data_IF_619645304380
#
_entry.id   IF_619645304380
#
_cell.length_a   1.000
_cell.length_b   1.000
_cell.length_c   1.000
_cell.angle_alpha   90.00
_cell.angle_beta   90.00
_cell.angle_gamma   90.00
#
_symmetry.space_group_name_H-M   'P 1'
#
loop_
_entity.id
_entity.type
_entity.pdbx_description
1 polymer ?
#
# COMPACT_ATOMS: atom_id res chain seq x y z
N UNK A 1 -11.33 4.19 11.23
CA UNK A 1 -12.07 3.53 10.91
C UNK A 1 -11.32 2.61 10.31
N UNK A 2 -11.34 1.40 10.60
CA UNK A 2 -9.92 0.61 10.57
C UNK A 2 -9.58 -0.24 8.76
N UNK A 3 -10.61 -0.09 7.38
CA UNK A 3 -10.66 -0.14 6.37
C UNK A 3 -11.00 1.43 5.23
N UNK A 4 -9.57 1.76 4.94
CA UNK A 4 -9.78 2.95 4.12
C UNK A 4 -9.18 3.27 2.60
N UNK A 5 -10.38 2.91 1.93
CA UNK A 5 -9.79 2.44 0.69
C UNK A 5 -9.00 3.42 0.45
N UNK A 6 -9.40 4.93 0.81
CA UNK A 6 -8.27 6.01 0.32
C UNK A 6 -6.52 5.75 0.73
N UNK A 7 -6.39 5.32 1.09
CA UNK A 7 -5.18 4.69 1.46
C UNK A 7 -4.54 4.42 -0.04
N UNK A 8 -5.56 3.38 -0.91
CA UNK A 8 -4.87 2.84 -2.35
C UNK A 8 -4.56 3.90 -2.80
N UNK A 9 -5.21 5.30 -3.09
CA UNK A 9 -4.91 6.59 -3.84
C UNK A 9 -3.55 6.70 -3.87
N UNK A 10 -2.37 7.00 -3.20
CA UNK A 10 -0.71 6.90 -3.25
C UNK A 10 -0.62 5.60 -3.97
N UNK A 11 -0.98 4.54 -3.89
CA UNK A 11 -0.33 3.37 -4.58
C UNK A 11 -0.65 3.60 -5.96
N UNK A 12 -1.38 4.30 -6.83
CA UNK A 12 -1.62 4.85 -8.11
C UNK A 12 -0.42 5.56 -8.57
N UNK A 13 -0.08 6.32 -7.69
CA UNK A 13 0.93 7.33 -8.35
C UNK A 13 2.50 6.66 -8.51
N UNK A 14 2.42 5.90 -7.26
CA UNK A 14 3.97 5.13 -6.95
C UNK A 14 3.94 3.54 -8.18
N UNK A 15 2.66 3.29 -8.77
CA UNK A 15 2.07 2.11 -9.72
C UNK A 15 2.51 3.35 -11.10
N UNK A 16 2.38 4.29 -11.45
CA UNK A 16 2.31 5.71 -12.47
C UNK A 16 4.26 5.73 -12.21
N UNK A 17 4.79 5.98 -11.73
CA UNK A 17 6.28 5.93 -11.53
C UNK A 17 6.96 4.68 -11.58
N UNK A 18 6.88 3.41 -10.83
CA UNK A 18 7.55 2.29 -10.44
C UNK A 18 7.31 1.25 -11.99
N UNK A 19 6.29 1.99 -12.28
CA UNK A 19 5.77 1.17 -13.71
C UNK A 19 5.98 -0.64 -13.26
N UNK A 20 6.83 -1.28 -14.16
CA UNK A 20 7.09 -3.10 -13.66
C UNK A 20 7.64 -2.88 -12.91
N UNK A 21 8.20 -2.66 -11.88
CA UNK A 21 8.49 -2.65 -10.55
C UNK A 21 7.88 -2.09 -9.50
N UNK A 22 6.73 -1.83 -9.49
CA UNK A 22 5.53 -1.58 -8.67
C UNK A 22 4.12 -2.69 -8.97
N UNK A 23 3.97 -4.03 -7.58
CA UNK A 23 2.74 -4.04 -7.97
C UNK A 23 1.73 -3.48 -6.76
N UNK A 24 1.11 -2.49 -8.03
CA UNK A 24 -0.32 -2.44 -7.03
C UNK A 24 -0.93 -3.46 -6.11
N UNK A 25 -1.13 -4.59 -6.84
CA UNK A 25 -2.01 -5.61 -6.47
C UNK A 25 -1.49 -6.37 -5.19
N UNK A 26 -0.14 -5.95 -5.20
CA UNK A 26 0.86 -6.23 -3.40
C UNK A 26 0.39 -5.51 -2.59
N UNK A 27 0.50 -4.23 -3.47
CA UNK A 27 0.65 -2.65 -2.49
C UNK A 27 -0.74 -2.87 -1.83
N UNK A 28 -2.03 -3.16 -2.54
CA UNK A 28 -3.56 -3.09 -1.82
C UNK A 28 -3.44 -4.30 -0.79
N UNK A 29 -2.79 -5.84 -1.36
CA UNK A 29 -3.32 -6.51 -0.46
C UNK A 29 -2.31 -6.27 0.87
N UNK A 30 -0.89 -5.95 0.80
CA UNK A 30 0.00 -5.73 2.00
C UNK A 30 -1.42 -4.26 2.86
N UNK A 31 -2.04 -3.78 2.22
CA UNK A 31 -2.86 -2.60 3.24
C UNK A 31 -3.56 -3.44 4.12
N UNK A 32 -4.75 -4.60 3.15
CA UNK A 32 -5.16 -5.62 3.75
C UNK A 32 -4.97 -6.13 5.24
N UNK A 33 -3.52 -6.71 5.06
CA UNK A 33 -2.97 -7.60 5.75
C UNK A 33 -2.89 -6.82 7.26
N UNK A 34 -2.16 -5.75 7.21
CA UNK A 34 -2.05 -4.77 8.23
C UNK A 34 -3.08 -4.55 9.08
N UNK A 35 -4.34 -4.08 8.10
CA UNK A 35 -5.84 -4.20 8.95
C UNK A 35 -6.40 -5.22 9.01
N UNK A 36 -5.91 -6.23 9.23
CA UNK A 36 -6.06 -7.46 9.87
C UNK A 36 -6.42 -6.94 11.28
N UNK A 37 -5.69 -6.89 12.00
CA UNK A 37 -5.63 -6.83 13.24
C UNK A 37 -6.44 -5.43 13.81
N UNK A 38 -6.68 -4.46 13.23
CA UNK A 38 -7.48 -3.47 13.76
C UNK A 38 -8.96 -3.89 13.41
N UNK A 39 -9.52 -5.15 12.16
CA UNK A 39 -10.65 -5.06 11.58
C UNK A 39 -10.95 -6.54 12.95
N UNK A 40 -9.99 -7.05 13.34
CA UNK A 40 -10.18 -8.24 14.24
C UNK A 40 -10.58 -7.25 15.67
N UNK A 41 -9.82 -6.75 16.11
CA UNK A 41 -10.34 -5.58 17.09
C UNK A 41 -11.65 -5.22 17.13
N UNK A 42 -12.16 -4.55 15.83
CA UNK A 42 -13.47 -3.68 15.99
C UNK A 42 -14.06 -4.95 16.33
N UNK A 43 -14.21 -6.11 15.65
CA UNK A 43 -15.25 -7.18 15.95
C UNK A 43 -15.18 -7.83 17.22
N UNK A 44 -14.53 -8.24 17.60
CA UNK A 44 -13.92 -8.85 18.93
C UNK A 44 -14.10 -7.30 19.93
N UNK A 45 -14.64 -6.34 20.09
CA UNK A 45 -14.39 -5.26 21.15
C UNK A 45 -12.95 -5.05 21.91
N UNK A 46 -11.92 -5.17 20.97
CA UNK A 46 -10.96 -4.26 21.72
C UNK A 46 -10.74 -2.96 21.66
N UNK A 47 -10.23 -2.31 23.07
CA UNK A 47 -10.14 -1.14 23.46
C UNK A 47 -8.83 -0.36 22.59
N UNK A 48 -7.91 -1.11 22.57
CA UNK A 48 -7.07 -0.28 21.05
C UNK A 48 -7.00 -1.37 19.75
N UNK A 49 -7.42 -0.57 18.69
CA UNK A 49 -7.40 -1.55 17.41
C UNK A 49 -6.06 -1.15 16.88
N UNK A 50 -5.53 -0.07 16.89
CA UNK A 50 -4.21 -0.16 16.35
C UNK A 50 -3.39 -0.12 17.03
N UNK A 51 -2.38 -1.77 17.26
CA UNK A 51 -1.64 -2.62 17.89
C UNK A 51 -0.30 -2.70 17.15
N UNK A 52 0.31 -3.75 17.03
CA UNK A 52 1.32 -3.70 16.86
C UNK A 52 2.30 -3.71 15.05
N UNK A 53 0.71 -4.02 14.45
CA UNK A 53 1.29 -4.16 13.08
C UNK A 53 1.17 -2.65 12.61
N UNK A 54 0.08 -1.96 13.27
CA UNK A 54 0.46 -0.43 13.08
C UNK A 54 1.65 0.20 13.77
N UNK A 55 2.63 -0.50 13.86
CA UNK A 55 4.40 -0.38 13.79
C UNK A 55 5.12 0.24 12.76
N UNK A 56 6.05 0.79 12.64
CA UNK A 56 7.30 0.15 11.94
C UNK A 56 7.81 -1.15 11.83
N UNK A 57 8.15 -1.41 12.91
CA UNK A 57 8.17 -2.85 13.49
C UNK A 57 7.47 -3.73 12.06
N UNK A 58 6.27 -3.52 12.45
CA UNK A 58 5.18 -4.14 12.28
C UNK A 58 4.89 -4.01 10.66
N UNK A 59 5.35 -2.85 10.19
CA UNK A 59 5.24 -2.59 8.77
C UNK A 59 5.92 -3.37 8.01
N UNK A 60 7.64 -3.32 8.78
CA UNK A 60 8.51 -4.71 8.27
C UNK A 60 8.45 -6.08 7.73
N UNK A 61 7.62 -6.67 9.28
CA UNK A 61 7.25 -7.84 9.34
C UNK A 61 6.10 -8.28 8.13
N UNK A 62 5.49 -7.07 8.15
CA UNK A 62 4.07 -7.55 7.15
C UNK A 62 4.39 -7.12 5.65
N UNK A 63 5.43 -6.19 5.72
CA UNK A 63 5.77 -5.77 4.28
C UNK A 63 6.92 -7.16 3.85
N UNK A 64 7.49 -7.77 4.72
CA UNK A 64 8.53 -8.81 3.95
C UNK A 64 6.85 -9.99 3.97
N UNK A 65 6.41 -9.80 4.43
CA UNK A 65 5.34 -11.35 4.67
C UNK A 65 4.90 -11.53 3.19
N UNK A 66 4.04 -9.97 3.11
CA UNK A 66 3.43 -9.54 1.74
C UNK A 66 4.23 -9.78 0.67
N UNK A 67 5.40 -8.84 0.77
CA UNK A 67 6.14 -9.47 -0.24
C UNK A 67 6.59 -11.00 -1.08
N UNK A 68 6.77 -11.68 -0.03
CA UNK A 68 6.87 -13.24 -0.25
C UNK A 68 5.58 -13.66 -0.60
N UNK A 69 4.69 -13.82 -0.04
CA UNK A 69 3.21 -14.40 -0.46
C UNK A 69 2.55 -13.90 -1.83
N UNK A 70 2.94 -12.18 -2.09
CA UNK A 70 2.04 -11.44 -2.74
C UNK A 70 2.42 -11.76 -4.13
N UNK A 71 3.68 -12.19 -4.64
CA UNK A 71 3.68 -12.51 -6.09
C UNK A 71 3.13 -13.74 -6.39
N UNK A 72 3.25 -14.88 -5.34
CA UNK A 72 2.36 -16.32 -5.96
C UNK A 72 1.08 -16.01 -5.86
N UNK A 73 0.62 -15.10 -5.10
CA UNK A 73 -0.99 -14.74 -4.92
C UNK A 73 -1.46 -14.11 -6.02
N UNK A 74 -0.97 -13.10 -5.92
CA UNK A 74 -1.08 -12.18 -7.24
C UNK A 74 -0.95 -13.04 -8.50
N UNK A 75 0.04 -12.96 -9.02
CA UNK A 75 -0.26 -14.37 -10.44
C UNK A 75 -1.06 -15.23 -10.22
N UNK A 76 -1.43 -15.61 -9.34
CA UNK A 76 -2.56 -16.68 -9.04
C UNK A 76 -4.02 -16.26 -9.50
N UNK A 77 -4.10 -15.12 -8.95
CA UNK A 77 -5.13 -14.20 -8.86
C UNK A 77 -5.55 -13.46 -10.66
N UNK A 78 -4.33 -13.04 -10.98
CA UNK A 78 -4.13 -12.38 -12.41
C UNK A 78 -4.40 -13.96 -13.63
N UNK A 79 -3.98 -14.97 -13.36
CA UNK A 79 -4.25 -16.08 -14.06
C UNK A 79 -5.22 -16.34 -14.27
N UNK A 80 -6.56 -16.60 -13.03
CA UNK A 80 -7.40 -16.80 -13.01
C UNK A 80 -8.87 -15.90 -13.13
N UNK A 81 -8.20 -14.96 -12.71
CA UNK A 81 -9.15 -13.97 -13.86
C UNK A 81 -8.74 -13.72 -15.39
N UNK A 82 -7.86 -14.31 -16.29
CA UNK A 82 -7.71 -14.30 -17.54
C UNK A 82 -7.35 -13.33 -17.87
N UNK A 83 -6.44 -12.01 -17.13
CA UNK A 83 -5.91 -10.67 -17.13
C UNK A 83 -4.23 -11.43 -18.04
N UNK A 84 -4.33 -10.70 -19.18
CA UNK A 84 -3.30 -11.18 -19.56
C UNK A 84 -2.00 -9.46 -19.09
N UNK A 85 -1.23 -9.68 -18.44
CA UNK A 85 -0.02 -9.03 -17.65
C UNK A 85 1.56 -9.81 -17.99
N UNK A 86 2.26 -8.47 -18.00
CA UNK A 86 3.81 -9.14 -17.83
C UNK A 86 3.96 -10.09 -16.93
N UNK A 87 4.95 -10.82 -16.56
CA UNK A 87 5.35 -11.37 -15.49
C UNK A 87 5.83 -10.85 -14.04
N UNK A 88 4.91 -10.86 -12.94
CA UNK A 88 5.51 -10.13 -11.74
C UNK A 88 6.62 -10.40 -11.29
N UNK A 89 7.82 -9.33 -10.92
CA UNK A 89 8.93 -9.62 -10.53
C UNK A 89 8.70 -9.62 -8.91
N UNK A 90 9.89 -10.21 -8.48
CA UNK A 90 10.21 -10.41 -6.94
C UNK A 90 10.19 -9.12 -6.24
N UNK A 91 11.05 -8.11 -7.35
CA UNK A 91 10.73 -6.52 -6.88
C UNK A 91 9.97 -5.58 -6.79
N UNK A 92 9.15 -5.91 -8.18
CA UNK A 92 7.92 -5.45 -7.46
C UNK A 92 7.00 -5.59 -6.76
N UNK A 93 7.23 -6.89 -6.45
CA UNK A 93 6.16 -7.59 -4.96
C UNK A 93 6.76 -7.05 -3.62
N UNK A 94 7.99 -6.71 -3.91
CA UNK A 94 8.64 -6.57 -2.11
C UNK A 94 8.43 -4.77 -2.46
N UNK A 95 8.82 -4.12 -3.15
CA UNK A 95 8.41 -2.58 -3.56
C UNK A 95 7.08 -2.58 -3.17
N UNK A 96 5.73 -2.95 -3.67
CA UNK A 96 4.58 -3.20 -3.61
C UNK A 96 4.20 -3.27 -2.38
N UNK A 97 4.84 -4.28 -1.45
CA UNK A 97 4.20 -4.50 0.22
C UNK A 97 5.47 -3.63 1.00
N UNK A 98 6.35 -3.39 0.87
CA UNK A 98 6.88 -2.35 1.54
C UNK A 98 6.28 -0.85 1.57
N UNK A 99 6.30 -0.21 0.12
CA UNK A 99 5.65 0.94 0.03
C UNK A 99 3.62 0.67 0.53
N UNK A 100 3.32 -0.01 0.35
CA UNK A 100 2.32 -0.39 1.02
C UNK A 100 1.92 -0.52 2.51
N UNK A 101 2.70 -1.25 3.60
CA UNK A 101 2.57 -1.29 4.55
C UNK A 101 3.36 0.17 5.74
N UNK A 102 4.52 0.82 5.16
CA UNK A 102 5.05 2.28 5.17
C UNK A 102 3.98 3.16 5.33
N UNK A 103 2.85 3.39 3.85
CA UNK A 103 2.83 4.46 3.42
C UNK A 103 1.39 3.91 4.52
N UNK A 104 1.07 3.21 4.99
CA UNK A 104 -0.14 2.83 5.67
C UNK A 104 0.13 3.28 7.16
N UNK A 105 1.01 2.85 7.87
CA UNK A 105 1.32 3.38 9.01
C UNK A 105 1.55 4.54 9.10
N UNK A 106 2.21 5.36 8.02
CA UNK A 106 2.49 6.62 8.14
C UNK A 106 1.13 7.64 8.13
N UNK A 107 0.50 7.52 7.22
CA UNK A 107 -1.05 7.89 7.28
C UNK A 107 -2.34 7.69 8.32
N UNK A 108 -2.17 6.65 9.03
CA UNK A 108 -2.81 6.34 10.09
C UNK A 108 -2.28 6.55 11.31
N UNK A 109 -0.39 6.75 11.58
CA UNK A 109 0.10 7.72 12.43
C UNK A 109 -0.52 9.15 12.43
N UNK A 110 -0.78 9.62 10.81
CA UNK A 110 -1.11 11.54 10.93
C UNK A 110 -2.76 11.35 11.88
N UNK A 111 -3.59 10.45 11.76
CA UNK A 111 -5.13 10.49 12.03
C UNK A 111 -5.65 9.97 13.55
N UNK A 112 -4.61 9.10 13.87
CA UNK A 112 -5.33 8.18 15.01
C UNK A 112 -4.45 8.08 16.05
N UNK A 113 -5.37 8.70 17.59
CA UNK A 113 -4.43 8.90 18.71
C UNK A 113 -4.30 7.73 19.16
N UNK A 114 -4.96 6.44 18.96
CA UNK A 114 -4.53 5.20 19.66
C UNK A 114 -2.82 4.41 19.05
N UNK A 115 -2.62 5.02 18.07
CA UNK A 115 -1.53 4.44 16.93
C UNK A 115 -0.36 4.93 17.94
N UNK A 116 0.95 3.91 17.91
CA UNK A 116 2.37 3.68 18.31
C UNK A 116 3.06 3.48 17.46
N UNK A 117 3.59 4.04 16.39
CA UNK A 117 4.10 3.96 15.21
C UNK A 117 5.80 3.56 15.43
N UNK A 118 6.68 4.16 16.70
CA UNK A 118 8.17 3.61 16.89
C UNK A 118 7.59 2.65 18.34
N UNK A 119 6.88 2.06 18.49
CA UNK A 119 6.78 0.41 19.57
C UNK A 119 7.62 -0.13 19.27
N UNK A 120 8.53 -0.96 19.83
CA UNK A 120 8.30 -0.54 21.63
C UNK A 120 9.49 0.92 22.05
N UNK A 121 10.34 1.29 21.11
CA UNK A 121 11.57 2.24 21.27
C UNK A 121 10.63 3.18 22.08
N UNK A 122 9.40 4.07 21.28
CA UNK A 122 8.59 4.70 21.76
C UNK A 122 6.98 4.87 22.06
N UNK A 123 6.39 4.79 22.97
CA UNK A 123 4.72 5.05 23.50
C UNK A 123 4.23 6.27 22.38
N UNK A 124 4.66 7.28 22.19
CA UNK A 124 4.14 8.44 21.96
C UNK A 124 3.99 8.78 20.14
N UNK A 125 2.97 9.15 19.49
CA UNK A 125 2.40 9.39 18.63
C UNK A 125 2.91 10.42 18.13
N UNK A 126 4.15 10.53 17.91
CA UNK A 126 4.51 12.14 17.41
C UNK A 126 4.35 12.76 15.84
N UNK A 127 3.70 12.02 15.12
CA UNK A 127 3.01 12.60 13.68
C UNK A 127 1.34 13.14 13.98
N UNK A 128 0.61 12.39 15.16
CA UNK A 128 -0.30 12.92 15.43
C UNK A 128 -0.75 14.54 15.18
N UNK A 129 -1.86 14.56 13.98
CA UNK A 129 -2.44 16.00 14.07
C UNK A 129 -1.70 16.77 13.21
N UNK A 130 -0.10 16.36 12.33
CA UNK A 130 0.78 17.54 11.60
C UNK A 130 -0.46 17.28 10.46
N UNK A 131 -1.53 16.77 10.12
CA UNK A 131 -1.97 17.40 9.20
C UNK A 131 -3.35 17.08 9.43
N UNK A 132 -4.44 17.72 9.45
CA UNK A 132 -5.91 17.36 9.71
C UNK A 132 -6.07 16.35 8.68
N UNK A 133 -7.17 15.56 9.38
CA UNK A 133 -7.63 14.59 8.66
C UNK A 133 -8.38 14.68 7.70
N UNK A 134 -9.21 15.10 7.11
CA UNK A 134 -9.67 15.93 6.05
C UNK A 134 -8.49 16.33 4.83
N UNK A 135 -7.83 16.48 5.15
CA UNK A 135 -6.44 16.73 4.11
C UNK A 135 -5.89 15.60 4.17
N UNK A 136 -5.50 14.64 4.96
CA UNK A 136 -4.98 13.15 4.26
C UNK A 136 -5.77 12.56 3.10
N UNK A 137 -7.37 12.65 3.41
CA UNK A 137 -8.22 12.28 2.77
C UNK A 137 -7.88 12.80 0.91
N UNK A 138 -8.02 14.31 1.18
CA UNK A 138 -7.72 15.13 0.27
C UNK A 138 -6.81 14.75 -0.52
N UNK A 139 -5.68 15.28 -0.11
CA UNK A 139 -4.57 14.31 -0.11
C UNK A 139 -4.24 13.02 -1.24
N UNK A 140 -4.84 11.55 -0.57
CA UNK A 140 -5.08 10.26 -0.80
C UNK A 140 -5.81 10.77 -2.19
N UNK A 141 -7.01 11.19 -2.34
CA UNK A 141 -7.80 11.44 -3.63
C UNK A 141 -7.19 12.04 -4.58
N UNK A 142 -6.63 13.05 -4.54
CA UNK A 142 -5.84 13.80 -5.29
C UNK A 142 -4.76 12.84 -6.26
N UNK A 143 -3.95 12.38 -4.78
CA UNK A 143 -2.72 11.08 -5.08
C UNK A 143 -3.59 10.20 -6.33
N UNK A 144 -5.04 9.65 -5.82
CA UNK A 144 -5.90 8.63 -6.80
C UNK A 144 -5.61 9.35 -8.34
N UNK A 145 -6.45 10.70 -8.19
CA UNK A 145 -6.78 11.10 -9.28
C UNK A 145 -5.32 11.20 -10.38
N UNK A 146 -4.64 12.04 -9.79
CA UNK A 146 -3.24 11.73 -10.45
C UNK A 146 -2.64 10.80 -10.73
N UNK A 147 -2.44 9.62 -10.15
CA UNK A 147 -1.95 8.35 -10.87
C UNK A 147 -2.51 7.78 -11.46
N UNK A 148 -3.91 8.13 -11.62
CA UNK A 148 -4.77 7.05 -12.55
C UNK A 148 -4.95 7.86 -13.79
N UNK A 149 -4.85 9.56 -13.93
CA UNK A 149 -4.61 10.06 -14.92
C UNK A 149 -3.08 9.61 -16.40
N UNK A 150 -1.89 9.44 -14.72
CA UNK A 150 -0.69 9.52 -15.26
C UNK A 150 -0.94 8.18 -15.91
N UNK A 151 -1.38 7.10 -15.83
CA UNK A 151 -1.40 5.75 -16.01
C UNK A 151 -2.15 5.99 -17.20
N UNK A 152 -3.55 6.35 -17.48
CA UNK A 152 -4.10 6.79 -18.49
C UNK A 152 -3.20 7.06 -20.08
N UNK A 153 -2.85 8.17 -19.45
CA UNK A 153 -1.96 8.69 -20.32
C UNK A 153 -0.59 7.73 -20.79
N UNK A 154 -0.23 7.61 -19.54
CA UNK A 154 1.10 6.27 -20.67
C UNK A 154 0.39 4.87 -21.61
N UNK A 155 -0.78 4.30 -21.11
CA UNK A 155 -1.56 3.68 -22.02
C UNK A 155 -1.80 4.05 -23.38
N UNK A 156 -2.47 5.32 -23.51
CA UNK A 156 -2.52 6.02 -24.83
C UNK A 156 -1.05 6.52 -25.56
N UNK A 157 0.44 6.54 -24.80
CA UNK A 157 1.51 6.56 -25.41
C UNK A 157 1.95 5.61 -26.12
N UNK A 158 2.21 5.50 -27.15
CA UNK A 158 2.29 4.66 -28.29
C UNK A 158 4.21 3.91 -28.02
N UNK A 159 4.27 2.50 -27.62
CA UNK A 159 5.22 1.92 -27.02
C UNK A 159 6.42 1.99 -28.52
N UNK A 160 6.85 2.54 -28.34
CA UNK A 160 8.46 2.31 -29.38
C UNK A 160 8.68 1.12 -29.52
N UNK A 161 8.72 -0.15 -30.70
CA UNK A 161 9.03 -1.07 -31.06
C UNK A 161 10.64 -0.76 -30.21
N UNK A 162 10.73 -2.24 -30.03
CA UNK A 162 12.17 -2.65 -30.04
C UNK A 162 13.23 -2.31 -31.48
N UNK A 163 13.87 -1.44 -31.36
CA UNK A 163 15.14 -1.34 -32.36
C UNK A 163 15.82 -3.00 -32.38
N UNK A 164 15.06 -3.40 -33.53
CA UNK A 164 16.16 -4.65 -34.39
C UNK A 164 17.85 -4.51 -33.94
N UNK A 165 18.24 -4.82 -34.19
CA UNK A 165 19.57 -5.31 -33.29
C UNK A 165 20.07 -5.46 -35.25
N UNK A 166 21.31 -4.46 -35.61
CA UNK A 166 21.45 -4.36 -36.40
C UNK A 166 22.67 -5.46 -36.66
#
# INVERSE_FOLDING_TARGET
MPFTPFHLGPGLVFKAIGGRHFSFMVFGGAQVLIDIEPGLGLALGWPVLHGWTHTVAGAVAIGAVAGVIGKPVSSAVLRGLRIVHPPLTWTASFAGAFVGTFSHVLLDGLMHADMRPLWPLSEVNAWLGWVPMERVYDGCLVAALVGAAALALRGFWPRRAPREPR
#
